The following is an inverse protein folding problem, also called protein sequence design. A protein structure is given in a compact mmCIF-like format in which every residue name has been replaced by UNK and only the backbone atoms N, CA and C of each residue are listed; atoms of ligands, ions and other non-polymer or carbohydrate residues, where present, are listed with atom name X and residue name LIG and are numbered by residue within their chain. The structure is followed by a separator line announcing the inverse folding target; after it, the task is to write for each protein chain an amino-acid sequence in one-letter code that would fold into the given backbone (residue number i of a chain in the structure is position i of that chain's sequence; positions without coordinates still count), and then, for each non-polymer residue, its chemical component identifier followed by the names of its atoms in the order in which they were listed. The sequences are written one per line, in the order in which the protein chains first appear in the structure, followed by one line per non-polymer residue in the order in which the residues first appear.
data_IF_368186631638
#
_entry.id   IF_368186631638
#
_cell.length_a   1.000
_cell.length_b   1.000
_cell.length_c   1.000
_cell.angle_alpha   90.00
_cell.angle_beta   90.00
_cell.angle_gamma   90.00
#
_symmetry.space_group_name_H-M   'P 1'
#
loop_
_entity.id
_entity.type
_entity.pdbx_description
1 polymer ?
#
# COMPACT_ATOMS: atom_id res chain seq x y z
N UNK A 1 -14.10 -9.60 -22.23
CA UNK A 1 -14.04 -8.00 -21.88
C UNK A 1 -13.18 -7.87 -20.78
N UNK A 2 -12.13 -7.65 -20.30
CA UNK A 2 -11.53 -7.68 -18.89
C UNK A 2 -12.26 -7.10 -17.79
N UNK A 3 -12.81 -7.41 -16.99
CA UNK A 3 -13.90 -6.61 -15.63
C UNK A 3 -13.72 -5.03 -15.51
N UNK A 4 -12.34 -4.67 -15.69
CA UNK A 4 -12.35 -3.21 -15.44
C UNK A 4 -12.11 -2.03 -16.87
N UNK A 5 -12.28 -2.86 -17.87
CA UNK A 5 -12.02 -2.18 -19.01
C UNK A 5 -12.42 -0.76 -19.73
N UNK A 6 -14.01 -0.60 -19.17
CA UNK A 6 -15.27 0.35 -18.44
C UNK A 6 -14.60 1.35 -17.73
N UNK A 7 -13.51 1.11 -16.62
CA UNK A 7 -13.56 2.14 -15.73
C UNK A 7 -12.98 3.20 -16.81
N UNK A 8 -13.03 4.50 -16.26
CA UNK A 8 -12.56 5.78 -16.36
C UNK A 8 -11.62 6.52 -15.85
N UNK A 9 -11.22 7.51 -15.98
CA UNK A 9 -10.10 8.36 -15.25
C UNK A 9 -10.56 8.62 -14.18
N UNK A 10 -12.28 8.49 -13.38
CA UNK A 10 -12.45 8.91 -12.56
C UNK A 10 -12.19 7.68 -11.25
N UNK A 11 -11.63 6.74 -11.80
CA UNK A 11 -10.74 5.38 -11.03
C UNK A 11 -9.37 5.28 -11.09
N UNK A 12 -8.60 6.69 -11.65
CA UNK A 12 -7.49 6.48 -12.14
C UNK A 12 -6.51 7.46 -10.95
N UNK A 13 -5.66 6.35 -10.68
CA UNK A 13 -4.37 7.62 -9.62
C UNK A 13 -3.49 8.36 -10.37
N UNK A 14 -3.17 8.39 -11.35
CA UNK A 14 -2.95 9.42 -12.33
C UNK A 14 -4.00 10.59 -13.07
N UNK A 15 -5.19 10.49 -12.23
CA UNK A 15 -6.04 11.52 -12.39
C UNK A 15 -6.06 12.73 -11.09
N UNK A 16 -5.29 13.94 -11.25
CA UNK A 16 -5.23 15.09 -11.38
C UNK A 16 -6.84 16.10 -10.72
N UNK A 17 -7.18 16.74 -9.79
CA UNK A 17 -8.54 16.99 -9.62
C UNK A 17 -8.21 18.27 -9.00
N UNK A 18 -8.66 19.45 -9.66
CA UNK A 18 -8.25 20.86 -9.30
C UNK A 18 -9.11 20.71 -7.95
N UNK A 19 -8.92 21.47 -7.16
CA UNK A 19 -9.44 21.61 -5.83
C UNK A 19 -10.91 22.27 -5.86
N UNK A 20 -11.19 22.73 -6.52
CA UNK A 20 -13.08 22.89 -6.53
C UNK A 20 -13.50 21.75 -8.02
N UNK A 21 -13.05 21.08 -8.12
CA UNK A 21 -13.62 19.73 -9.03
C UNK A 21 -14.20 20.13 -10.37
N UNK A 22 -14.28 21.60 -10.50
CA UNK A 22 -15.37 21.73 -11.63
C UNK A 22 -14.25 23.14 -12.34
N UNK A 23 -14.58 23.28 -13.87
CA UNK A 23 -14.29 24.04 -14.61
C UNK A 23 -14.92 25.29 -14.51
N UNK A 24 -14.95 26.68 -15.01
CA UNK A 24 -15.90 27.87 -15.04
C UNK A 24 -16.93 27.48 -15.50
N UNK A 25 -17.46 26.68 -16.29
CA UNK A 25 -18.73 26.62 -16.39
C UNK A 25 -19.43 25.14 -15.62
N UNK A 26 -19.15 24.80 -15.16
CA UNK A 26 -19.64 23.98 -13.76
C UNK A 26 -19.31 22.28 -13.77
N UNK A 27 -18.59 21.91 -14.98
CA UNK A 27 -18.65 20.57 -15.55
C UNK A 27 -17.54 20.14 -14.77
N UNK A 28 -17.14 19.25 -14.55
CA UNK A 28 -16.04 18.19 -13.56
C UNK A 28 -15.18 18.03 -15.04
N UNK A 29 -13.68 18.49 -14.23
CA UNK A 29 -12.67 18.54 -15.05
C UNK A 29 -11.53 17.97 -14.50
N UNK A 30 -10.50 17.00 -15.07
CA UNK A 30 -9.52 16.83 -14.24
C UNK A 30 -7.92 16.87 -15.42
N UNK A 31 -7.09 16.64 -14.97
CA UNK A 31 -5.63 16.98 -15.73
C UNK A 31 -4.88 15.70 -15.42
N UNK A 32 -4.26 15.26 -16.10
CA UNK A 32 -3.37 13.40 -16.36
C UNK A 32 -2.37 13.96 -15.86
N UNK A 33 -1.94 13.22 -14.83
CA UNK A 33 -0.26 13.30 -14.18
C UNK A 33 0.52 12.65 -15.23
N UNK A 34 0.16 11.78 -16.01
CA UNK A 34 1.20 10.85 -16.90
C UNK A 34 0.77 11.55 -18.43
N UNK A 35 0.21 12.49 -18.73
CA UNK A 35 -0.10 12.70 -19.86
C UNK A 35 -0.22 14.69 -19.48
N UNK A 36 0.68 15.23 -19.58
CA UNK A 36 0.73 16.78 -19.38
C UNK A 36 0.22 17.43 -20.46
N UNK A 37 0.43 16.91 -21.98
CA UNK A 37 0.08 17.48 -23.36
C UNK A 37 -1.81 17.58 -23.43
N UNK A 38 -2.29 16.88 -22.77
CA UNK A 38 -3.99 16.40 -22.67
C UNK A 38 -4.73 18.09 -22.30
N UNK A 39 -3.84 19.31 -21.55
CA UNK A 39 -4.28 19.82 -21.07
C UNK A 39 -5.93 19.38 -19.89
N UNK A 40 -7.22 20.24 -19.87
CA UNK A 40 -8.07 19.94 -18.81
C UNK A 40 -9.32 18.60 -19.78
N UNK A 41 -9.93 18.05 -19.13
CA UNK A 41 -11.25 16.56 -20.06
C UNK A 41 -12.33 16.45 -18.95
N UNK A 42 -13.06 16.03 -19.75
CA UNK A 42 -13.83 15.33 -18.88
C UNK A 42 -13.39 13.79 -18.40
N UNK A 43 -13.33 13.45 -17.10
CA UNK A 43 -12.63 12.44 -16.64
C UNK A 43 -13.87 11.21 -17.42
N UNK A 44 -14.93 11.12 -17.72
CA UNK A 44 -15.43 9.80 -18.07
C UNK A 44 -15.83 9.73 -19.62
N UNK A 45 -14.99 10.87 -19.91
CA UNK A 45 -14.54 10.34 -21.76
C UNK A 45 -13.70 8.87 -22.01
N UNK A 46 -12.44 9.02 -21.05
CA UNK A 46 -11.42 8.16 -21.86
C UNK A 46 -12.21 6.62 -20.99
N UNK A 47 -11.65 5.71 -21.18
CA UNK A 47 -12.12 4.69 -20.30
C UNK A 47 -10.51 3.64 -20.74
N UNK A 48 -10.33 2.53 -19.47
CA UNK A 48 -9.15 2.26 -19.57
C UNK A 48 -8.66 1.76 -20.81
N UNK A 49 -9.76 0.71 -21.81
CA UNK A 49 -9.26 0.22 -22.60
C UNK A 49 -8.85 1.19 -23.48
N UNK A 50 -9.06 2.03 -23.92
CA UNK A 50 -8.69 3.46 -24.69
C UNK A 50 -7.62 4.17 -24.24
N UNK A 51 -7.35 3.90 -22.67
CA UNK A 51 -5.81 4.81 -22.56
C UNK A 51 -4.68 4.14 -22.81
N UNK A 52 -3.93 5.16 -23.69
CA UNK A 52 -2.18 4.69 -23.79
C UNK A 52 -1.63 3.95 -22.56
N UNK A 53 -1.83 5.06 -21.52
CA UNK A 53 -1.11 4.30 -19.97
C UNK A 53 -1.23 3.10 -19.55
N UNK A 54 -2.39 2.64 -19.79
CA UNK A 54 -3.29 1.02 -19.47
C UNK A 54 -3.03 -0.02 -20.16
N UNK A 55 -2.77 -1.19 -19.94
CA UNK A 55 -2.28 -1.81 -20.68
C UNK A 55 -2.62 -3.46 -19.59
N UNK A 56 -3.21 -4.58 -20.94
CA UNK A 56 -4.13 -5.52 -20.51
C UNK A 56 -2.68 -7.01 -19.98
N UNK A 57 -3.58 -7.42 -18.74
CA UNK A 57 -3.00 -8.45 -17.77
C UNK A 57 -3.91 -9.46 -17.81
N UNK A 58 -3.62 -10.51 -17.13
CA UNK A 58 -4.73 -11.31 -16.85
C UNK A 58 -5.19 -11.35 -15.68
N UNK A 59 -5.31 -9.83 -15.23
CA UNK A 59 -5.83 -9.33 -14.46
C UNK A 59 -6.37 -7.74 -14.83
N UNK A 60 -6.44 -7.86 -15.30
CA UNK A 60 -7.33 -6.69 -15.85
C UNK A 60 -6.71 -5.76 -16.28
N UNK A 61 -6.70 -4.14 -16.78
CA UNK A 61 -6.61 -3.40 -17.35
C UNK A 61 -5.19 -3.10 -16.06
N UNK A 62 -3.73 -2.43 -16.09
CA UNK A 62 -2.77 -2.37 -15.29
C UNK A 62 -2.45 -1.15 -15.96
N UNK A 63 -2.10 -0.42 -15.04
CA UNK A 63 -1.49 1.29 -15.42
C UNK A 63 -0.14 0.88 -15.45
N UNK A 64 0.27 1.29 -16.57
CA UNK A 64 2.10 0.91 -17.17
C UNK A 64 3.18 1.40 -15.75
N UNK A 65 3.78 0.55 -15.14
CA UNK A 65 5.26 1.89 -14.32
C UNK A 65 4.08 1.64 -13.31
N UNK A 66 2.90 1.24 -12.43
CA UNK A 66 2.46 1.54 -11.63
C UNK A 66 2.97 1.69 -10.06
N UNK A 67 2.98 2.97 -9.41
CA UNK A 67 4.39 3.08 -8.45
C UNK A 67 3.55 2.57 -6.92
N UNK A 68 3.92 1.41 -7.02
CA UNK A 68 2.97 0.83 -5.12
C UNK A 68 3.99 0.55 -4.34
N UNK A 69 3.67 1.80 -3.41
CA UNK A 69 4.47 1.49 -1.86
C UNK A 69 3.95 0.40 -0.44
N UNK A 70 5.08 -0.58 -0.03
CA UNK A 70 3.96 -1.18 0.60
C UNK A 70 4.97 -1.14 1.87
N UNK A 71 3.93 -0.68 2.84
CA UNK A 71 4.07 -0.19 3.86
C UNK A 71 4.21 -1.67 5.15
N UNK A 72 5.34 -2.54 5.62
CA UNK A 72 5.38 -3.47 6.21
C UNK A 72 5.67 -4.33 4.98
N UNK A 73 6.62 -4.41 4.21
CA UNK A 73 7.04 -4.94 2.81
C UNK A 73 7.94 -6.46 3.42
N UNK A 74 8.67 -6.12 4.65
CA UNK A 74 9.41 -8.06 5.34
C UNK A 74 8.19 -8.68 5.53
N UNK A 75 7.36 -8.39 5.26
CA UNK A 75 6.33 -9.54 6.16
C UNK A 75 5.84 -10.42 5.22
N UNK A 76 5.28 -11.28 5.33
CA UNK A 76 4.48 -12.54 4.86
C UNK A 76 3.70 -12.27 3.42
N UNK A 77 2.38 -11.34 3.89
CA UNK A 77 1.67 -10.56 2.71
C UNK A 77 2.86 -9.41 1.92
N UNK A 78 3.53 -8.76 2.71
CA UNK A 78 4.50 -7.53 1.70
C UNK A 78 5.16 -8.15 0.92
N UNK A 79 6.05 -9.14 1.18
CA UNK A 79 7.08 -9.49 0.47
C UNK A 79 6.38 -10.62 -0.73
N UNK A 80 6.11 -11.24 -0.66
CA UNK A 80 5.51 -12.00 -1.63
C UNK A 80 4.37 -10.82 -2.75
N UNK A 81 4.12 -10.06 -2.00
CA UNK A 81 2.94 -8.66 -2.90
C UNK A 81 3.92 -7.97 -3.99
N UNK A 82 5.36 -7.75 -2.92
CA UNK A 82 6.19 -6.84 -3.63
C UNK A 82 6.51 -7.59 -4.72
N UNK A 83 7.09 -8.56 -4.86
CA UNK A 83 7.69 -9.77 -5.80
C UNK A 83 7.00 -9.62 -6.94
N UNK A 84 5.16 -9.48 -6.74
CA UNK A 84 4.75 -10.26 -7.85
C UNK A 84 3.80 -8.88 -8.58
N UNK A 85 3.82 -7.68 -7.82
CA UNK A 85 3.58 -6.63 -8.75
C UNK A 85 4.82 -6.11 -9.55
N UNK A 86 6.50 -6.17 -9.02
CA UNK A 86 7.17 -5.96 -9.54
C UNK A 86 7.24 -6.81 -10.82
N UNK A 87 7.03 -8.22 -10.90
CA UNK A 87 7.27 -9.02 -11.61
C UNK A 87 5.62 -8.91 -12.88
N UNK A 88 4.48 -7.99 -13.14
CA UNK A 88 3.83 -7.28 -13.94
C UNK A 88 3.84 -6.23 -14.24
N UNK A 89 5.00 -5.12 -14.15
CA UNK A 89 5.70 -4.41 -14.36
C UNK A 89 5.31 -2.93 -13.59
N UNK A 90 5.58 -3.10 -12.16
CA UNK A 90 4.99 -2.17 -11.03
C UNK A 90 5.91 -1.85 -10.36
N UNK A 91 6.40 -0.60 -10.21
CA UNK A 91 7.45 0.37 -9.62
C UNK A 91 7.29 0.01 -7.70
N UNK A 92 7.52 -0.93 -7.51
CA UNK A 92 8.03 -1.31 -5.91
C UNK A 92 8.79 -0.46 -5.05
N UNK A 93 8.30 0.15 -4.03
CA UNK A 93 8.98 0.33 -3.18
C UNK A 93 8.35 -0.09 -1.71
N UNK A 94 9.03 0.10 -0.39
CA UNK A 94 8.40 -0.24 0.87
C UNK A 94 9.29 -0.42 2.24
N UNK A 95 8.55 0.22 3.10
CA UNK A 95 9.16 0.13 3.87
C UNK A 95 8.75 -0.65 5.46
N UNK A 96 10.02 -1.19 6.46
CA UNK A 96 10.02 -1.40 7.29
C UNK A 96 10.66 -1.42 8.94
N UNK A 97 10.45 -1.93 9.91
CA UNK A 97 11.39 -1.81 10.72
C UNK A 97 11.91 -3.03 11.70
N UNK A 98 11.69 -4.60 10.56
CA UNK A 98 11.94 -5.73 11.49
C UNK A 98 11.39 -5.81 12.42
N UNK A 99 10.23 -4.88 13.08
CA UNK A 99 9.55 -5.28 14.42
C UNK A 99 9.09 -6.81 14.81
N UNK A 100 8.52 -7.11 13.16
CA UNK A 100 7.77 -9.07 12.99
C UNK A 100 9.27 -9.88 13.99
N UNK A 101 10.09 -9.77 13.32
CA UNK A 101 11.67 -10.42 13.15
C UNK A 101 11.63 -10.55 15.06
N UNK A 102 11.94 -9.39 15.63
CA UNK A 102 11.53 -8.78 16.89
C UNK A 102 10.80 -9.83 17.85
N UNK A 103 9.54 -9.96 17.69
CA UNK A 103 8.58 -10.13 17.97
C UNK A 103 8.66 -11.62 18.27
N UNK A 104 9.02 -12.27 16.99
CA UNK A 104 9.53 -13.79 17.16
C UNK A 104 10.00 -13.99 17.86
N UNK A 105 11.76 -13.63 17.59
CA UNK A 105 13.07 -13.72 18.73
C UNK A 105 12.65 -13.53 20.16
N UNK A 106 11.71 -12.93 20.17
CA UNK A 106 11.49 -12.07 22.34
C UNK A 106 10.37 -13.27 22.71
N UNK A 107 10.02 -14.08 21.86
CA UNK A 107 8.89 -15.67 21.96
C UNK A 107 9.74 -16.37 22.16
N UNK A 108 11.29 -16.82 21.91
CA UNK A 108 11.48 -17.46 21.75
C UNK A 108 10.97 -19.02 20.68
N UNK A 109 10.54 -17.96 19.13
CA UNK A 109 9.92 -18.63 18.56
C UNK A 109 11.25 -18.76 17.08
N UNK A 110 10.46 -19.43 15.86
CA UNK A 110 10.97 -19.24 15.13
C UNK A 110 10.30 -19.14 13.60
N UNK A 111 10.70 -19.12 12.12
CA UNK A 111 9.90 -19.37 11.16
C UNK A 111 10.25 -20.63 10.74
N UNK A 112 9.18 -21.27 10.33
CA UNK A 112 9.62 -22.69 9.56
C UNK A 112 10.78 -22.67 8.86
N UNK A 113 10.10 -22.21 7.63
CA UNK A 113 11.20 -21.71 6.78
C UNK A 113 12.15 -20.10 6.58
N UNK A 114 13.50 -20.49 6.88
CA UNK A 114 14.14 -19.25 7.09
C UNK A 114 13.75 -18.04 6.51
N UNK A 115 14.26 -17.29 6.71
CA UNK A 115 13.98 -15.99 6.37
C UNK A 115 15.21 -15.13 6.22
N UNK A 116 16.09 -14.98 4.75
CA UNK A 116 17.32 -14.56 4.56
C UNK A 116 17.18 -12.93 4.99
N UNK A 117 18.17 -12.15 4.88
CA UNK A 117 18.05 -10.67 5.29
C UNK A 117 17.75 -10.25 3.87
N UNK A 118 17.16 -8.71 4.39
CA UNK A 118 16.60 -7.86 3.20
C UNK A 118 17.78 -7.65 1.74
N UNK A 119 19.05 -7.45 1.91
CA UNK A 119 19.88 -7.85 1.66
C UNK A 119 19.95 -8.39 0.56
N UNK A 120 20.07 -9.71 0.73
CA UNK A 120 20.12 -10.78 0.11
C UNK A 120 18.63 -11.31 -0.94
N UNK A 121 17.48 -11.14 -0.33
CA UNK A 121 16.19 -11.49 -0.63
C UNK A 121 16.10 -10.15 -1.79
N UNK A 122 16.61 -8.93 -1.95
CA UNK A 122 16.61 -7.85 -2.60
C UNK A 122 17.58 -8.36 -4.09
N UNK A 123 18.36 -8.40 -3.42
CA UNK A 123 19.46 -9.48 -4.16
C UNK A 123 18.67 -10.65 -5.56
N UNK A 124 18.42 -11.40 -4.70
CA UNK A 124 17.74 -12.73 -5.21
C UNK A 124 16.48 -11.79 -6.24
N UNK A 125 16.03 -10.95 -5.86
CA UNK A 125 14.65 -10.56 -6.52
C UNK A 125 15.04 -9.85 -7.75
N UNK A 126 16.32 -8.94 -7.69
CA UNK A 126 16.75 -8.22 -8.64
C UNK A 126 17.76 -9.62 -10.07
N UNK A 127 18.36 -10.47 -9.13
CA UNK A 127 19.19 -11.42 -9.57
C UNK A 127 18.15 -12.40 -11.15
N UNK A 128 16.96 -12.89 -10.02
CA UNK A 128 16.09 -14.29 -10.71
C UNK A 128 14.94 -13.51 -11.65
N UNK A 129 14.62 -12.59 -10.68
CA UNK A 129 13.23 -11.65 -11.46
C UNK A 129 13.40 -10.72 -12.23
N UNK A 130 14.55 -10.10 -12.16
CA UNK A 130 14.57 -8.82 -12.87
C UNK A 130 13.81 -7.49 -12.40
N UNK A 131 13.39 -7.91 -10.82
CA UNK A 131 12.20 -7.15 -10.27
C UNK A 131 13.53 -6.29 -8.91
N UNK A 132 13.45 -4.70 -9.05
CA UNK A 132 13.80 -3.94 -8.33
C UNK A 132 13.17 -3.54 -7.27
N UNK A 133 13.51 -3.56 -6.01
CA UNK A 133 12.05 -2.99 -5.30
C UNK A 133 13.50 -1.87 -4.42
N UNK A 134 12.97 -0.81 -4.37
CA UNK A 134 13.39 0.42 -3.42
C UNK A 134 12.92 0.20 -1.50
N UNK A 135 13.95 -0.17 -1.11
CA UNK A 135 13.46 -0.68 0.35
C UNK A 135 14.23 0.90 1.41
N UNK A 136 13.31 0.77 2.31
CA UNK A 136 14.42 1.59 3.27
C UNK A 136 13.61 0.57 4.48
N UNK A 137 14.70 0.41 5.21
CA UNK A 137 14.47 0.39 6.99
C UNK A 137 14.17 1.48 7.48
N UNK A 138 12.51 1.63 8.28
CA UNK A 138 12.16 2.70 8.95
C UNK A 138 11.21 2.29 9.25
N UNK A 139 10.63 3.28 10.84
CA UNK A 139 9.77 2.73 11.60
C UNK A 139 8.62 3.92 11.58
N UNK A 140 7.34 3.13 10.74
CA UNK A 140 6.42 4.17 10.40
C UNK A 140 5.94 5.19 11.43
N UNK A 141 5.69 4.79 12.90
CA UNK A 141 5.51 5.70 13.58
C UNK A 141 6.76 6.64 14.34
N UNK A 142 7.88 6.28 14.05
CA UNK A 142 9.21 7.04 14.88
C UNK A 142 9.99 7.84 13.98
N UNK A 143 9.81 7.04 12.55
CA UNK A 143 10.35 7.92 11.64
C UNK A 143 9.83 8.63 10.32
N UNK A 144 8.65 9.21 10.72
CA UNK A 144 7.73 10.20 10.18
C UNK A 144 7.93 11.21 9.52
N UNK A 145 9.10 11.58 9.56
CA UNK A 145 9.63 12.80 8.78
C UNK A 145 10.75 11.72 7.36
N UNK A 146 11.36 10.79 7.73
CA UNK A 146 11.67 10.50 6.84
C UNK A 146 10.85 9.27 5.91
N UNK A 147 9.71 8.79 6.46
CA UNK A 147 8.77 8.10 5.85
C UNK A 147 7.99 9.18 4.83
N UNK A 148 7.91 10.43 5.52
CA UNK A 148 7.44 11.79 4.37
C UNK A 148 7.88 12.19 3.10
N UNK A 149 9.19 12.46 3.71
CA UNK A 149 10.95 12.08 2.34
C UNK A 149 10.32 11.06 1.04
N UNK A 150 10.35 10.02 2.12
CA UNK A 150 10.38 8.73 1.04
C UNK A 150 8.97 8.83 0.40
N UNK A 151 7.85 9.02 1.08
CA UNK A 151 6.40 9.00 0.03
C UNK A 151 6.49 10.09 -0.92
N UNK A 152 7.06 11.31 -0.90
CA UNK A 152 7.03 12.99 -1.75
C UNK A 152 8.35 12.50 -2.89
N UNK A 153 9.57 11.83 -2.65
CA UNK A 153 10.32 10.91 -3.56
C UNK A 153 9.45 10.18 -4.32
N UNK A 154 8.95 9.14 -3.92
CA UNK A 154 8.61 8.00 -4.71
C UNK A 154 7.17 8.38 -5.34
N UNK A 155 6.62 9.77 -5.08
CA UNK A 155 4.94 10.01 -5.09
C UNK A 155 3.95 8.44 -5.53
N UNK A 156 3.77 7.36 -4.78
CA UNK A 156 3.23 6.17 -5.32
C UNK A 156 1.94 6.89 -5.50
N UNK A 157 1.42 5.84 -6.64
CA UNK A 157 -0.29 5.71 -7.02
C UNK A 157 -1.13 4.86 -6.05
N UNK A 158 -0.34 3.93 -5.26
CA UNK A 158 -0.96 3.16 -3.75
C UNK A 158 -0.26 2.95 -3.22
N UNK A 159 -0.70 2.80 -1.49
CA UNK A 159 0.05 2.59 -0.49
C UNK A 159 -0.40 1.47 -0.68
N UNK A 160 -0.11 0.18 0.06
CA UNK A 160 -0.25 -0.84 0.87
C UNK A 160 -0.12 -0.71 1.82
N UNK A 161 -1.17 -1.28 2.84
CA UNK A 161 -0.47 -1.13 4.66
C UNK A 161 -0.55 -2.28 5.38
N UNK A 162 0.46 -3.08 5.50
CA UNK A 162 0.65 -4.77 6.25
C UNK A 162 1.38 -4.18 7.68
N UNK A 163 1.73 -2.43 7.59
CA UNK A 163 3.24 -2.52 8.55
C UNK A 163 2.39 -2.40 10.16
N UNK A 164 1.91 -3.28 10.43
CA UNK A 164 1.02 -3.50 11.97
C UNK A 164 1.59 -4.85 12.72
N UNK A 165 1.19 -4.54 13.99
CA UNK A 165 1.30 -5.63 14.98
C UNK A 165 -0.04 -6.53 14.35
N UNK A 166 0.08 -7.60 13.80
CA UNK A 166 -1.24 -8.66 13.67
C UNK A 166 -1.85 -8.99 15.02
N UNK A 167 -0.74 -9.64 15.98
CA UNK A 167 -0.95 -10.82 16.16
C UNK A 167 -2.14 -10.90 17.76
N UNK A 168 -3.51 -11.17 17.73
CA UNK A 168 -4.13 -11.41 18.68
C UNK A 168 -3.43 -11.84 20.16
N UNK A 169 -2.73 -13.00 20.47
CA UNK A 169 -2.03 -13.56 21.50
C UNK A 169 -0.95 -12.35 21.54
N UNK A 170 0.05 -12.14 20.96
CA UNK A 170 1.11 -10.92 21.64
C UNK A 170 0.37 -9.99 21.79
N UNK A 171 -0.97 -8.97 21.28
CA UNK A 171 -1.56 -7.96 22.02
C UNK A 171 -2.19 -8.14 23.46
N UNK A 172 -2.25 -9.56 23.92
CA UNK A 172 -2.81 -10.73 25.43
C UNK A 172 -1.74 -10.64 26.03
N UNK A 173 0.17 -10.96 25.98
CA UNK A 173 0.84 -11.22 26.57
C UNK A 173 0.96 -10.11 28.03
N UNK A 174 0.65 -9.08 27.95
CA UNK A 174 0.47 -8.20 29.18
C UNK A 174 -0.02 -6.73 28.99
N UNK A 175 -0.20 -6.10 29.50
CA UNK A 175 -0.50 -4.16 29.37
C UNK A 175 0.48 -3.12 28.83
N UNK A 176 1.67 -3.55 28.56
CA UNK A 176 2.72 -3.05 27.81
C UNK A 176 2.30 -3.58 26.42
N UNK A 177 2.30 -4.67 26.06
CA UNK A 177 2.08 -5.16 24.43
C UNK A 177 0.95 -4.65 24.47
N UNK A 178 -0.22 -5.03 25.41
CA UNK A 178 -1.56 -3.96 24.51
C UNK A 178 -1.38 -2.93 24.25
N UNK A 179 -0.89 -1.89 25.19
CA UNK A 179 -1.09 -0.83 24.92
C UNK A 179 0.02 -0.31 23.29
N UNK A 180 1.07 -1.17 23.55
CA UNK A 180 2.04 -1.00 22.05
C UNK A 180 1.42 -1.26 21.01
N UNK A 181 0.66 -2.16 21.18
CA UNK A 181 -0.13 -2.71 19.84
C UNK A 181 -1.47 -1.46 19.33
N UNK A 182 -1.93 -1.31 20.29
CA UNK A 182 -2.86 -0.26 20.43
C UNK A 182 -1.91 1.36 19.74
N UNK A 183 -0.83 1.87 20.46
CA UNK A 183 -0.55 3.02 19.67
C UNK A 183 0.22 2.44 18.22
N UNK A 184 1.25 1.51 18.42
CA UNK A 184 1.62 1.24 16.75
C UNK A 184 0.69 1.25 15.63
N UNK A 185 -0.34 0.74 15.86
CA UNK A 185 -1.16 0.50 14.58
C UNK A 185 -2.38 1.52 14.54
N UNK A 186 -2.75 2.40 15.38
CA UNK A 186 -3.23 3.51 15.86
C UNK A 186 -2.68 4.63 15.16
N UNK A 187 -1.86 5.09 16.01
CA UNK A 187 -1.11 6.30 15.39
C UNK A 187 -0.26 6.34 14.26
N UNK A 188 0.02 4.93 13.88
CA UNK A 188 0.43 4.71 12.40
C UNK A 188 -0.20 4.81 11.39
N UNK A 189 -1.32 4.15 11.79
CA UNK A 189 -2.36 4.56 10.46
C UNK A 189 -2.76 5.92 10.50
N UNK A 190 -2.87 6.31 11.13
CA UNK A 190 -3.07 8.06 11.46
C UNK A 190 -2.29 9.09 10.72
N UNK A 191 -0.67 8.46 11.44
CA UNK A 191 -0.03 9.27 10.42
C UNK A 191 0.26 9.30 8.61
N UNK A 192 0.26 7.94 8.47
CA UNK A 192 0.33 7.85 6.83
C UNK A 192 -0.69 8.71 6.56
N UNK A 193 -2.38 8.66 7.36
CA UNK A 193 -3.49 9.21 6.25
C UNK A 193 -2.95 10.52 6.12
N UNK A 194 -2.57 11.23 7.48
CA UNK A 194 -2.36 12.72 7.18
C UNK A 194 -1.23 13.10 5.91
N UNK A 195 0.06 11.62 6.04
CA UNK A 195 1.57 12.03 5.17
C UNK A 195 0.27 11.69 3.67
N UNK A 196 -0.36 11.34 3.22
CA UNK A 196 -1.32 10.61 2.21
C UNK A 196 -1.89 12.38 1.95
N UNK A 197 -2.55 13.04 2.60
CA UNK A 197 -3.22 13.95 2.44
C UNK A 197 -2.73 15.26 1.94
N UNK A 198 -1.43 15.39 2.89
CA UNK A 198 -0.52 16.61 2.29
C UNK A 198 0.52 16.21 1.15
N UNK A 199 0.84 15.08 0.99
CA UNK A 199 1.62 14.94 -0.21
C UNK A 199 1.25 14.38 -1.27
N UNK A 200 0.09 13.61 -1.03
CA UNK A 200 -0.17 12.32 -2.22
C UNK A 200 -1.33 11.94 -1.95
N UNK A 201 -2.56 13.28 -2.14
CA UNK A 201 -3.99 13.30 -1.53
C UNK A 201 -4.53 12.08 -3.00
N UNK A 202 -4.17 11.76 -3.77
CA UNK A 202 -4.95 10.74 -4.67
C UNK A 202 -4.23 9.61 -5.10
N UNK A 203 -3.69 9.03 -3.95
CA UNK A 203 -2.95 8.27 -3.79
C UNK A 203 -3.98 6.88 -2.89
N UNK A 204 -4.22 5.87 -3.90
CA UNK A 204 -5.14 4.94 -3.25
C UNK A 204 -4.42 3.94 -1.75
N UNK A 205 -5.55 4.01 -0.86
CA UNK A 205 -4.74 3.40 0.52
C UNK A 205 -5.71 2.14 0.48
N UNK A 206 -4.74 0.89 -0.04
CA UNK A 206 -4.98 -0.51 0.55
C UNK A 206 -5.02 -1.31 2.42
N UNK A 207 -5.63 -1.05 2.74
CA UNK A 207 -5.76 -0.87 4.11
C UNK A 207 -6.07 -2.30 4.57
N UNK A 208 -5.20 -3.16 5.28
CA UNK A 208 -5.36 -4.86 5.63
C UNK A 208 -6.64 -3.96 6.93
N UNK A 209 -7.36 -4.38 7.01
CA UNK A 209 -8.71 -5.21 8.11
C UNK A 209 -8.10 -6.13 8.54
N UNK A 210 -9.35 -7.01 9.62
CA UNK A 210 -9.34 -8.21 10.15
C UNK A 210 -11.02 -8.71 10.18
N UNK A 211 -11.67 -9.92 9.62
CA UNK A 211 -12.52 -10.67 10.06
C UNK A 211 -12.35 -10.00 11.22
N UNK A 212 -12.04 -10.29 12.09
CA UNK A 212 -12.01 -10.79 13.72
C UNK A 212 -12.56 -9.37 14.46
N UNK A 213 -12.89 -8.08 13.46
CA UNK A 213 -13.26 -6.72 13.51
C UNK A 213 -14.93 -6.91 13.73
N UNK A 214 -15.49 -7.91 12.91
CA UNK A 214 -17.40 -8.15 12.62
C UNK A 214 -17.47 -9.05 14.30
N UNK A 215 -16.77 -10.08 14.96
CA UNK A 215 -17.12 -11.21 15.91
C UNK A 215 -18.04 -11.74 15.40
N UNK A 216 -18.55 -12.73 16.44
CA UNK A 216 -19.74 -13.69 15.95
C UNK A 216 -20.73 -13.19 16.38
N UNK A 217 -21.51 -12.52 15.47
CA UNK A 217 -22.66 -11.56 16.38
C UNK A 217 -23.71 -12.97 16.58
N UNK A 218 -24.09 -14.10 15.67
CA UNK A 218 -25.51 -14.96 15.68
C UNK A 218 -25.00 -16.27 16.33
N UNK A 219 -23.72 -16.61 16.77
CA UNK A 219 -23.08 -17.57 17.61
C UNK A 219 -23.45 -18.14 19.11
N UNK A 220 -24.04 -16.52 19.70
CA UNK A 220 -24.32 -16.74 21.21
C UNK A 220 -23.20 -17.12 22.37
N UNK A 221 -22.18 -17.11 21.50
CA UNK A 221 -20.80 -17.68 22.03
C UNK A 221 -20.36 -16.24 22.66
N UNK A 222 -20.38 -15.78 24.06
CA UNK A 222 -19.61 -14.87 24.76
C UNK A 222 -18.17 -14.74 24.09
N UNK A 223 -17.90 -13.84 24.06
CA UNK A 223 -16.60 -13.31 23.68
C UNK A 223 -15.11 -13.78 24.71
N UNK A 224 -15.41 -13.70 25.97
CA UNK A 224 -14.63 -14.20 26.86
C UNK A 224 -14.60 -15.43 27.23
N UNK A 225 -14.28 -16.77 26.52
CA UNK A 225 -14.16 -18.17 26.93
C UNK A 225 -12.64 -18.70 27.21
#
# INVERSE_FOLDING_TARGET
MMHNARCTCLNCPAADFPATGHNPEGQASIRCKRRTNLGTFDPKTVTFDKCPEWHPTPHGYLLKKMRVMILGIDGYLGWTLGLWLGNLGCEVSGVDNYARRNWVKERGSHTIVPIARMTDRLHAAKEILGVEINFRELDILKDRRKLEEFIDEVKPEAIVYYGECPSAPYSMIDVEHACYVQENNVLGTLGVLFMMRDLVPQTSLVKLGTMGEYGTPITGRPIFE
#
